data_IF_713788479692
#
_entry.id   IF_713788479692
#
_cell.length_a   1.000
_cell.length_b   1.000
_cell.length_c   1.000
_cell.angle_alpha   90.00
_cell.angle_beta   90.00
_cell.angle_gamma   90.00
#
_symmetry.space_group_name_H-M   'P 1'
#
loop_
_entity.id
_entity.type
_entity.pdbx_description
1 polymer ?
#
# COMPACT_ATOMS: atom_id res chain seq x y z
N UNK A 1 -17.21 28.37 -17.85
CA UNK A 1 -16.11 27.39 -16.55
C UNK A 1 -16.57 25.86 -17.58
N UNK A 2 -15.60 25.01 -17.41
CA UNK A 2 -15.46 23.48 -17.33
C UNK A 2 -15.63 22.45 -16.38
N UNK A 3 -16.47 21.59 -15.67
CA UNK A 3 -15.74 20.92 -14.75
C UNK A 3 -15.82 19.92 -15.27
N UNK A 4 -14.59 18.92 -14.71
CA UNK A 4 -14.13 17.64 -15.49
C UNK A 4 -13.86 16.78 -13.80
N UNK A 5 -15.05 15.38 -13.83
CA UNK A 5 -14.76 14.74 -12.55
C UNK A 5 -14.72 13.05 -12.89
N UNK A 6 -13.08 13.06 -12.67
CA UNK A 6 -12.37 11.58 -12.66
C UNK A 6 -12.60 11.01 -14.07
N UNK A 7 -12.68 11.81 -14.95
CA UNK A 7 -12.85 11.17 -16.38
C UNK A 7 -11.50 10.69 -17.08
N UNK A 8 -10.80 10.94 -16.59
CA UNK A 8 -9.29 10.81 -17.16
C UNK A 8 -8.86 9.43 -17.15
N UNK A 9 -9.44 8.55 -15.77
CA UNK A 9 -9.16 7.65 -15.64
C UNK A 9 -9.63 6.08 -16.56
N UNK A 10 -10.54 6.56 -17.51
CA UNK A 10 -10.84 5.66 -18.62
C UNK A 10 -10.24 5.51 -20.28
N UNK A 11 -9.79 4.95 -20.51
CA UNK A 11 -9.76 4.22 -21.82
C UNK A 11 -7.64 4.42 -21.90
N UNK A 12 -7.14 4.06 -22.81
CA UNK A 12 -5.87 4.29 -22.87
C UNK A 12 -5.13 5.25 -22.63
N UNK A 13 -3.95 5.14 -23.12
CA UNK A 13 -2.48 6.25 -22.36
C UNK A 13 -3.11 7.08 -23.52
N UNK A 14 -3.27 6.43 -24.96
CA UNK A 14 -3.34 7.88 -25.62
C UNK A 14 -4.38 8.45 -25.97
N UNK A 15 -5.78 7.94 -25.70
CA UNK A 15 -7.01 8.63 -25.26
C UNK A 15 -6.42 9.68 -24.12
N UNK A 16 -5.78 9.07 -22.97
CA UNK A 16 -5.80 10.24 -21.89
C UNK A 16 -5.11 11.84 -22.16
N UNK A 17 -3.33 10.95 -23.13
CA UNK A 17 -3.12 12.46 -23.67
C UNK A 17 -3.60 13.15 -24.82
N UNK A 18 -4.51 12.66 -25.31
CA UNK A 18 -5.17 13.54 -26.03
C UNK A 18 -5.96 14.28 -24.96
N UNK A 19 -7.31 13.88 -24.01
CA UNK A 19 -7.65 14.35 -23.26
C UNK A 19 -6.74 15.50 -22.26
N UNK A 20 -5.76 15.14 -21.96
CA UNK A 20 -5.30 15.90 -21.13
C UNK A 20 -4.78 17.43 -22.26
N UNK A 21 -4.26 16.67 -23.24
CA UNK A 21 -3.78 18.00 -24.39
C UNK A 21 -5.40 19.57 -24.49
N UNK A 22 -6.31 18.58 -24.75
CA UNK A 22 -7.46 19.10 -24.70
C UNK A 22 -7.99 20.28 -23.97
N UNK A 23 -7.82 19.39 -22.83
CA UNK A 23 -8.17 20.37 -21.35
C UNK A 23 -7.21 21.26 -21.39
N UNK A 24 -5.82 21.55 -21.64
CA UNK A 24 -5.13 22.38 -21.68
C UNK A 24 -5.45 23.74 -22.76
N UNK A 25 -5.80 23.14 -23.93
CA UNK A 25 -6.11 23.99 -24.83
C UNK A 25 -7.52 24.75 -24.63
N UNK A 26 -8.12 24.39 -23.74
CA UNK A 26 -9.59 24.93 -23.28
C UNK A 26 -8.97 25.67 -22.43
N UNK A 27 -8.10 25.65 -21.27
CA UNK A 27 -7.89 26.16 -20.34
C UNK A 27 -7.08 27.79 -21.19
N UNK A 28 -5.82 27.76 -21.64
CA UNK A 28 -4.72 28.36 -22.29
C UNK A 28 -5.44 29.55 -23.97
N UNK A 29 -6.57 28.43 -24.40
CA UNK A 29 -6.50 29.52 -25.57
C UNK A 29 -8.19 29.94 -25.67
N UNK A 30 -8.78 29.37 -25.10
CA UNK A 30 -10.04 29.92 -24.85
C UNK A 30 -10.44 30.67 -23.48
N UNK A 31 -9.33 30.47 -22.90
CA UNK A 31 -9.44 31.51 -21.57
C UNK A 31 -10.19 30.91 -20.40
N UNK A 32 -10.92 29.49 -20.62
CA UNK A 32 -11.67 29.36 -19.33
C UNK A 32 -11.31 28.64 -18.37
N UNK A 33 -11.49 28.64 -16.89
CA UNK A 33 -11.85 28.02 -15.90
C UNK A 33 -12.14 27.17 -16.35
N UNK A 34 -11.22 25.78 -15.53
CA UNK A 34 -11.28 24.39 -15.82
C UNK A 34 -11.41 23.89 -14.01
N UNK A 35 -12.45 23.29 -13.79
CA UNK A 35 -12.47 22.73 -12.20
C UNK A 35 -12.17 20.88 -12.71
N UNK A 36 -10.93 20.68 -12.32
CA UNK A 36 -10.58 19.07 -12.49
C UNK A 36 -10.74 18.77 -11.11
N UNK A 37 -11.55 17.58 -10.75
CA UNK A 37 -11.56 16.51 -9.51
C UNK A 37 -11.24 15.17 -10.14
N UNK A 38 -10.22 14.97 -8.98
CA UNK A 38 -9.36 13.78 -9.70
C UNK A 38 -8.59 13.38 -7.94
N UNK A 39 -8.64 11.77 -7.51
CA UNK A 39 -7.69 11.55 -6.95
C UNK A 39 -6.27 11.54 -7.43
N UNK A 40 -5.41 11.62 -8.65
CA UNK A 40 -4.53 11.18 -9.37
C UNK A 40 -3.43 11.99 -9.15
N UNK A 41 -2.77 12.32 -8.23
CA UNK A 41 -1.94 13.46 -8.19
C UNK A 41 -0.98 14.05 -9.34
N UNK A 42 -0.82 12.64 -9.57
CA UNK A 42 0.37 13.24 -11.23
C UNK A 42 -0.78 13.91 -12.33
N UNK A 43 -1.70 13.74 -12.46
CA UNK A 43 -3.00 14.44 -13.03
C UNK A 43 -3.13 16.01 -12.77
N UNK A 44 -3.70 16.03 -11.41
CA UNK A 44 -3.28 16.94 -10.83
C UNK A 44 -1.88 18.42 -10.79
N UNK A 45 -0.98 17.57 -10.80
CA UNK A 45 0.30 18.29 -11.18
C UNK A 45 0.49 18.79 -12.52
N UNK A 46 0.23 18.05 -13.36
CA UNK A 46 0.47 18.40 -14.94
C UNK A 46 -0.53 19.17 -15.33
N UNK A 47 -1.83 19.18 -14.64
CA UNK A 47 -3.16 19.94 -15.57
C UNK A 47 -3.39 21.24 -14.40
N UNK A 48 -3.51 21.24 -13.09
CA UNK A 48 -3.52 22.73 -12.28
C UNK A 48 -2.43 23.11 -11.89
N UNK A 49 -2.77 24.75 -11.65
CA UNK A 49 -1.92 25.51 -11.13
C UNK A 49 -2.06 25.96 -9.10
N UNK A 50 -3.58 25.39 -9.42
CA UNK A 50 -3.91 25.77 -8.12
C UNK A 50 -4.83 24.73 -7.47
N UNK A 51 -4.90 24.04 -6.28
CA UNK A 51 -5.57 22.70 -5.69
C UNK A 51 -6.31 23.66 -4.60
N UNK A 52 -7.86 23.27 -4.30
CA UNK A 52 -8.63 23.10 -3.67
C UNK A 52 -8.66 21.64 -2.81
N UNK A 53 -8.45 21.48 -1.35
CA UNK A 53 -8.75 20.48 -0.60
C UNK A 53 -9.78 20.35 -0.27
N UNK A 54 -10.91 19.24 -0.75
CA UNK A 54 -12.12 19.56 0.30
C UNK A 54 -11.93 18.02 1.52
N UNK A 55 -12.78 18.59 2.53
CA UNK A 55 -12.83 17.36 3.71
C UNK A 55 -14.53 17.64 3.88
N UNK A 56 -15.07 16.04 3.75
CA UNK A 56 -16.32 16.23 4.10
C UNK A 56 -17.35 17.54 3.78
N UNK A 57 -17.00 17.65 2.20
CA UNK A 57 -17.69 18.85 1.22
C UNK A 57 -17.71 20.12 1.56
N UNK A 58 -16.40 20.71 2.75
CA UNK A 58 -15.91 21.96 3.21
C UNK A 58 -14.37 21.92 2.94
N UNK A 59 -14.36 23.32 2.16
CA UNK A 59 -12.75 23.64 1.80
C UNK A 59 -11.75 23.73 3.03
N UNK A 60 -11.02 22.88 2.67
CA UNK A 60 -9.98 22.79 4.26
C UNK A 60 -8.63 23.35 3.81
N UNK A 61 -8.06 23.56 2.73
CA UNK A 61 -6.87 24.70 2.18
C UNK A 61 -6.89 24.78 0.86
N UNK A 62 -6.10 25.55 0.55
CA UNK A 62 -6.14 26.09 -1.32
C UNK A 62 -4.85 26.68 -1.41
N UNK A 63 -4.17 26.59 -2.89
CA UNK A 63 -3.14 26.81 -3.25
C UNK A 63 -2.84 26.54 -4.05
N UNK A 64 -0.79 26.87 -4.20
CA UNK A 64 0.06 26.34 -5.52
C UNK A 64 -0.49 24.69 -5.50
N UNK A 65 -0.37 24.25 -6.23
CA UNK A 65 0.09 22.70 -7.02
C UNK A 65 0.43 21.89 -5.93
N UNK A 66 1.88 22.10 -6.10
CA UNK A 66 2.99 21.70 -4.89
C UNK A 66 2.71 21.77 -3.68
N UNK A 67 2.56 22.45 -3.34
CA UNK A 67 2.49 22.78 -1.89
C UNK A 67 0.98 22.23 -0.94
N UNK A 68 -0.22 22.52 -2.21
CA UNK A 68 -1.34 21.58 -1.92
C UNK A 68 -0.84 20.25 -1.39
N UNK A 69 -0.90 19.43 -2.48
CA UNK A 69 -0.35 18.30 -2.68
C UNK A 69 0.86 17.79 -1.74
N UNK A 70 1.51 18.41 -1.64
CA UNK A 70 2.43 18.12 -0.13
C UNK A 70 1.90 17.75 1.01
N UNK A 71 0.90 18.97 1.24
CA UNK A 71 0.42 19.43 2.28
C UNK A 71 -0.85 18.03 2.52
N UNK A 72 -1.52 17.94 1.02
CA UNK A 72 -2.59 16.71 1.93
C UNK A 72 -1.93 15.33 1.72
N UNK A 73 -0.75 15.02 0.95
CA UNK A 73 0.04 13.72 0.86
C UNK A 73 0.30 13.55 2.63
N UNK A 74 1.02 14.67 3.03
CA UNK A 74 1.61 15.00 4.66
C UNK A 74 0.56 14.76 5.41
N UNK A 75 -0.87 14.98 5.40
CA UNK A 75 -1.75 15.17 6.25
C UNK A 75 -2.53 13.53 6.26
N UNK A 76 -2.70 12.85 5.34
CA UNK A 76 -2.62 11.64 4.95
C UNK A 76 -1.65 10.60 5.73
N UNK A 77 -0.28 11.14 6.02
CA UNK A 77 0.97 10.58 6.01
C UNK A 77 0.38 10.65 7.86
N UNK A 78 0.10 11.78 8.26
CA UNK A 78 -0.13 12.24 9.55
C UNK A 78 -1.66 11.15 10.36
N UNK A 79 -2.08 11.27 9.85
CA UNK A 79 -3.40 9.95 9.98
C UNK A 79 -2.69 8.67 9.40
N UNK A 80 -2.09 8.20 8.98
CA UNK A 80 -0.98 6.94 8.57
C UNK A 80 -0.26 6.86 9.70
N UNK A 81 0.78 7.96 10.64
CA UNK A 81 1.78 7.78 11.35
C UNK A 81 1.41 6.68 12.45
N UNK A 82 0.40 6.55 12.98
CA UNK A 82 0.87 6.07 14.02
C UNK A 82 -0.57 4.81 14.34
N UNK A 83 -0.74 4.44 13.24
CA UNK A 83 -1.56 2.99 13.55
C UNK A 83 -0.71 1.75 13.29
N UNK A 84 -0.38 0.96 14.81
CA UNK A 84 0.39 -0.06 15.00
C UNK A 84 -1.13 -1.34 14.72
N UNK A 85 -1.93 -1.20 14.76
CA UNK A 85 -2.96 -2.06 14.02
C UNK A 85 -4.38 -1.41 13.80
N UNK A 86 -5.09 -1.73 13.03
CA UNK A 86 -6.22 -1.67 12.58
C UNK A 86 -7.27 -2.78 12.95
N UNK A 87 -8.39 -2.50 13.50
CA UNK A 87 -9.45 -3.53 13.91
C UNK A 87 -10.49 -3.34 13.34
N UNK A 88 -11.49 -4.20 13.27
CA UNK A 88 -12.73 -4.17 13.26
C UNK A 88 -13.80 -4.95 13.94
N UNK A 89 -15.12 -4.91 14.22
CA UNK A 89 -15.72 -5.75 15.34
C UNK A 89 -16.38 -6.53 14.25
N UNK A 90 -17.36 -7.47 14.59
CA UNK A 90 -17.66 -8.52 13.62
C UNK A 90 -19.01 -7.63 12.90
N UNK A 91 -20.01 -6.65 13.61
CA UNK A 91 -20.98 -6.35 13.22
C UNK A 91 -20.41 -4.43 12.53
N UNK A 92 -19.19 -4.07 12.38
CA UNK A 92 -18.83 -3.20 11.93
C UNK A 92 -18.58 -3.19 10.19
N UNK A 93 -18.77 -2.49 9.19
CA UNK A 93 -18.44 -1.88 8.10
C UNK A 93 -17.05 -1.91 7.82
N UNK A 94 -16.69 -3.34 8.11
CA UNK A 94 -15.19 -3.42 7.72
C UNK A 94 -15.13 -3.66 6.05
N UNK A 95 -13.52 -4.25 5.65
CA UNK A 95 -13.05 -4.97 4.75
C UNK A 95 -13.92 -6.00 4.89
N UNK A 96 -15.25 -6.79 3.29
CA UNK A 96 -15.78 -8.00 3.62
C UNK A 96 -16.00 -8.55 2.40
N UNK A 97 -16.10 -9.45 2.11
CA UNK A 97 -17.20 -9.81 1.10
C UNK A 97 -18.05 -10.91 1.76
N UNK A 98 -18.43 -11.95 0.64
CA UNK A 98 -20.06 -12.33 0.81
C UNK A 98 -19.80 -13.64 1.41
N UNK A 99 -17.90 -14.15 1.58
CA UNK A 99 -17.22 -15.22 2.30
C UNK A 99 -16.25 -14.71 3.26
N UNK A 100 -15.56 -13.76 3.43
CA UNK A 100 -14.93 -13.49 4.19
C UNK A 100 -14.89 -11.93 4.97
N UNK A 101 -14.61 -11.64 5.80
CA UNK A 101 -14.22 -10.39 6.41
C UNK A 101 -13.01 -9.66 6.99
N UNK A 102 -12.39 -9.49 7.26
CA UNK A 102 -11.24 -8.84 7.63
C UNK A 102 -11.51 -8.21 9.15
N UNK A 103 -10.81 -8.74 10.00
CA UNK A 103 -11.15 -8.31 11.59
C UNK A 103 -9.78 -7.61 11.98
N UNK A 104 -8.48 -7.84 11.64
CA UNK A 104 -7.48 -6.97 12.32
C UNK A 104 -6.01 -6.87 10.87
N UNK A 105 -5.61 -5.82 11.54
CA UNK A 105 -4.26 -5.90 10.70
C UNK A 105 -3.35 -5.59 11.90
N UNK A 106 -2.05 -6.33 12.18
CA UNK A 106 -1.20 -5.47 13.05
C UNK A 106 0.26 -5.47 12.46
N UNK A 107 1.12 -4.86 12.85
CA UNK A 107 2.56 -4.61 12.98
C UNK A 107 3.13 -5.02 14.17
N UNK A 108 4.14 -5.78 14.39
CA UNK A 108 4.47 -6.15 15.60
C UNK A 108 6.16 -6.82 15.61
N UNK A 109 7.00 -6.63 16.83
CA UNK A 109 8.31 -6.96 16.34
C UNK A 109 8.32 -8.74 16.92
N UNK A 110 9.14 -9.15 17.51
CA UNK A 110 9.72 -10.34 17.77
C UNK A 110 9.12 -10.65 19.17
N UNK A 111 8.97 -9.77 20.10
CA UNK A 111 8.53 -9.92 21.22
C UNK A 111 7.19 -9.41 21.36
N UNK A 112 6.30 -10.03 19.93
CA UNK A 112 4.89 -9.92 19.87
C UNK A 112 4.10 -8.35 20.23
N UNK A 113 4.84 -7.57 20.10
CA UNK A 113 4.67 -5.95 20.71
C UNK A 113 4.26 -5.05 19.31
N UNK A 114 3.04 -4.95 19.65
CA UNK A 114 2.41 -3.62 18.64
C UNK A 114 3.73 -1.86 18.21
N UNK A 115 4.22 -2.53 17.15
CA UNK A 115 5.16 -1.70 17.01
C UNK A 115 5.07 -0.88 15.61
N UNK A 116 5.33 0.31 15.20
CA UNK A 116 5.23 0.91 13.59
C UNK A 116 6.88 1.29 12.91
N UNK A 117 7.30 1.05 13.72
CA UNK A 117 9.21 1.46 14.01
C UNK A 117 9.78 0.11 13.99
N UNK A 118 10.53 0.17 13.19
CA UNK A 118 11.69 -1.33 13.30
C UNK A 118 12.95 -0.67 12.81
N UNK A 119 13.75 -1.14 13.54
CA UNK A 119 15.10 -1.05 13.45
C UNK A 119 15.11 -2.45 11.66
N UNK A 120 16.33 -2.27 11.22
CA UNK A 120 16.62 -3.11 9.87
C UNK A 120 16.92 -4.47 10.23
N UNK A 121 17.79 -4.60 11.55
CA UNK A 121 17.82 -5.69 12.13
C UNK A 121 17.07 -6.79 12.69
N UNK A 122 16.06 -6.05 12.74
CA UNK A 122 14.41 -6.89 13.38
C UNK A 122 13.61 -7.42 11.97
N UNK A 123 13.40 -8.73 12.92
CA UNK A 123 12.26 -9.23 12.13
C UNK A 123 10.81 -8.42 12.40
N UNK A 124 9.82 -8.57 10.96
CA UNK A 124 8.89 -7.41 11.02
C UNK A 124 7.69 -8.95 10.89
N UNK A 125 6.94 -8.56 11.98
CA UNK A 125 6.14 -9.53 11.57
C UNK A 125 4.61 -8.89 11.42
N UNK A 126 3.68 -9.13 10.40
CA UNK A 126 2.55 -8.36 9.93
C UNK A 126 1.45 -9.59 10.32
N UNK A 127 0.54 -9.63 10.85
CA UNK A 127 -0.68 -10.59 11.57
C UNK A 127 -1.53 -10.09 10.88
N UNK A 128 -2.81 -11.13 10.34
CA UNK A 128 -3.90 -10.94 9.61
C UNK A 128 -4.94 -11.16 10.50
N UNK A 129 -5.99 -10.59 11.05
CA UNK A 129 -7.01 -12.05 11.09
C UNK A 129 -8.29 -11.59 10.30
N UNK A 130 -9.45 -12.72 10.34
CA UNK A 130 -10.00 -12.23 9.41
C UNK A 130 -10.91 -13.88 9.76
N UNK A 131 -12.42 -13.00 8.99
CA UNK A 131 -13.32 -14.02 9.85
C UNK A 131 -13.82 -14.91 8.07
N UNK A 132 -13.89 -16.54 8.43
CA UNK A 132 -14.82 -17.36 7.36
C UNK A 132 -16.07 -17.23 7.81
N UNK A 133 -16.94 -16.84 6.96
CA UNK A 133 -17.96 -16.78 7.24
C UNK A 133 -19.15 -17.73 6.37
N UNK A 134 -18.62 -18.58 5.67
CA UNK A 134 -19.28 -19.78 4.52
C UNK A 134 -17.87 -20.59 4.34
N UNK A 135 -18.30 -22.15 5.45
CA UNK A 135 -17.36 -23.11 4.95
C UNK A 135 -17.12 -23.16 3.18
N UNK A 136 -16.06 -24.84 3.23
CA UNK A 136 -15.78 -25.26 1.74
C UNK A 136 -15.15 -24.49 0.82
N UNK A 137 -14.41 -23.49 1.32
CA UNK A 137 -14.00 -22.34 0.22
C UNK A 137 -12.39 -22.37 0.74
N UNK A 138 -11.23 -23.10 -0.40
CA UNK A 138 -10.00 -22.28 -0.28
C UNK A 138 -9.74 -21.10 -0.08
N UNK A 139 -9.11 -20.20 0.70
CA UNK A 139 -8.70 -18.63 1.16
C UNK A 139 -7.26 -18.84 1.17
N UNK A 140 -7.31 -17.41 0.22
CA UNK A 140 -5.55 -17.34 0.31
C UNK A 140 -5.43 -15.68 1.30
N UNK A 141 -4.53 -15.53 1.82
CA UNK A 141 -3.98 -13.97 2.15
C UNK A 141 -3.16 -13.63 1.99
N UNK A 142 -3.18 -12.61 0.72
CA UNK A 142 -1.92 -11.66 0.11
C UNK A 142 -1.07 -10.72 1.26
N UNK A 143 0.06 -10.51 1.41
CA UNK A 143 1.15 -9.71 2.13
C UNK A 143 1.50 -9.00 0.85
N UNK A 144 1.15 -7.29 0.69
CA UNK A 144 1.61 -6.62 -0.55
C UNK A 144 2.26 -5.64 0.01
N UNK A 145 3.42 -5.14 -0.29
CA UNK A 145 4.19 -4.36 0.55
C UNK A 145 4.31 -2.76 -0.58
N UNK A 146 4.21 -1.54 -0.25
CA UNK A 146 4.50 -0.78 -1.32
C UNK A 146 5.65 -0.04 -1.02
N UNK A 147 6.60 1.02 -1.41
CA UNK A 147 7.10 2.05 -1.28
C UNK A 147 6.61 3.51 -2.08
N UNK A 148 6.11 4.43 -2.08
CA UNK A 148 6.32 4.98 -2.92
C UNK A 148 5.17 4.90 -4.44
N UNK A 149 3.75 4.09 -3.46
CA UNK A 149 3.14 3.29 -5.06
C UNK A 149 3.64 2.46 -5.67
N UNK A 150 4.72 1.95 -5.43
CA UNK A 150 5.95 0.64 -6.13
C UNK A 150 5.14 -0.15 -5.46
N UNK A 151 4.27 -1.29 -5.68
CA UNK A 151 4.53 -2.73 -5.08
C UNK A 151 5.77 -3.57 -5.26
N UNK A 152 6.83 -3.48 -4.12
CA UNK A 152 7.99 -3.99 -3.91
C UNK A 152 7.73 -5.25 -3.49
N UNK A 153 6.97 -5.86 -2.72
CA UNK A 153 6.67 -7.47 -2.20
C UNK A 153 5.59 -7.58 -2.17
N UNK A 154 5.23 -9.26 -2.90
CA UNK A 154 4.05 -9.94 -2.67
C UNK A 154 4.15 -11.08 -2.13
N UNK A 155 3.42 -11.66 -1.28
CA UNK A 155 3.64 -12.87 -1.06
C UNK A 155 2.20 -13.20 -0.36
N UNK A 156 1.73 -14.59 -0.87
CA UNK A 156 0.64 -15.38 -0.36
C UNK A 156 0.82 -16.55 0.77
N UNK A 157 -0.08 -16.23 1.37
CA UNK A 157 0.00 -17.58 2.83
C UNK A 157 -0.41 -18.87 2.01
N UNK A 158 -0.73 -20.34 2.92
CA UNK A 158 -1.01 -21.12 2.58
C UNK A 158 -0.67 -21.85 1.17
N UNK A 159 0.69 -21.04 0.60
CA UNK A 159 1.38 -22.12 -0.67
C UNK A 159 1.77 -23.14 -0.17
N UNK A 160 1.22 -24.35 -0.61
CA UNK A 160 1.93 -25.50 -0.44
C UNK A 160 3.00 -25.65 -1.66
N UNK A 161 4.01 -25.71 -1.31
CA UNK A 161 5.27 -25.89 -2.18
C UNK A 161 4.87 -27.13 -3.40
N UNK A 162 4.60 -27.00 -4.59
CA UNK A 162 4.39 -27.85 -5.57
C UNK A 162 3.06 -28.17 -5.77
N UNK A 163 2.02 -27.71 -4.83
CA UNK A 163 0.80 -28.26 -5.32
C UNK A 163 -0.59 -26.88 -5.32
N UNK A 164 -0.38 -26.55 -6.21
CA UNK A 164 -1.58 -25.28 -6.67
C UNK A 164 -2.53 -26.42 -6.83
N UNK A 165 -3.64 -25.98 -6.08
CA UNK A 165 -5.11 -26.73 -6.20
C UNK A 165 -5.55 -27.80 -5.40
N UNK A 166 -4.05 -28.16 -4.38
CA UNK A 166 -4.39 -28.93 -3.05
C UNK A 166 -4.49 -28.17 -1.64
N UNK A 167 -4.91 -26.94 -2.19
CA UNK A 167 -5.44 -26.30 -0.77
C UNK A 167 -6.30 -26.91 -0.02
N UNK A 168 -6.04 -27.04 1.31
CA UNK A 168 -7.82 -27.88 2.64
C UNK A 168 -8.74 -26.62 2.17
N UNK A 169 -9.76 -27.12 1.78
CA UNK A 169 -10.97 -26.41 2.42
C UNK A 169 -11.26 -25.65 4.21
N UNK A 170 -11.60 -24.14 4.24
CA UNK A 170 -11.43 -23.44 5.48
C UNK A 170 -12.51 -24.04 5.98
N UNK A 171 -13.29 -24.19 7.47
CA UNK A 171 -14.73 -24.24 7.95
C UNK A 171 -14.98 -22.57 8.13
N UNK A 172 -16.00 -22.66 8.50
CA UNK A 172 -16.37 -21.12 8.93
C UNK A 172 -15.43 -20.78 10.21
N UNK A 173 -15.19 -19.51 10.52
CA UNK A 173 -14.32 -19.80 12.12
C UNK A 173 -13.39 -18.27 11.52
N UNK A 174 -12.78 -17.83 12.99
CA UNK A 174 -11.92 -16.66 13.13
C UNK A 174 -10.15 -17.64 12.91
N UNK A 175 -9.48 -16.77 11.58
CA UNK A 175 -8.22 -17.22 11.37
C UNK A 175 -7.15 -16.35 11.25
N UNK A 176 -6.34 -16.39 11.58
CA UNK A 176 -4.76 -15.70 11.51
C UNK A 176 -3.60 -16.24 10.33
N UNK A 177 -3.23 -15.30 9.50
CA UNK A 177 -2.00 -15.37 8.33
C UNK A 177 -0.95 -14.62 9.62
N UNK A 178 0.13 -14.97 9.58
CA UNK A 178 1.41 -14.20 9.86
C UNK A 178 2.30 -14.34 8.67
N UNK A 179 2.74 -13.40 8.64
CA UNK A 179 3.74 -13.11 7.33
C UNK A 179 4.90 -12.71 8.69
N UNK A 180 6.57 -12.97 8.30
CA UNK A 180 7.58 -13.04 9.04
C UNK A 180 8.50 -12.60 7.73
N UNK A 181 8.75 -11.00 8.20
CA UNK A 181 9.59 -10.38 7.23
C UNK A 181 11.11 -10.71 7.82
N UNK A 182 12.08 -10.89 7.07
CA UNK A 182 13.41 -11.22 7.94
C UNK A 182 14.25 -10.15 8.29
N UNK A 183 14.90 -10.09 9.49
CA UNK A 183 15.58 -8.78 9.44
C UNK A 183 16.84 -9.49 8.83
N UNK A 184 17.08 -7.57 7.99
CA UNK A 184 18.21 -7.11 7.25
C UNK A 184 17.58 -7.52 5.61
N UNK A 185 16.53 -6.94 5.14
CA UNK A 185 15.30 -7.06 4.03
C UNK A 185 15.64 -6.07 3.33
N UNK A 186 14.51 -5.03 4.09
CA UNK A 186 14.30 -3.68 3.83
C UNK A 186 15.44 -2.65 3.68
N UNK A 187 15.40 -1.94 3.28
CA UNK A 187 16.48 -0.45 3.50
C UNK A 187 15.33 0.27 4.57
N UNK A 188 16.29 1.44 5.28
CA UNK A 188 15.64 2.48 5.26
C UNK A 188 14.26 3.14 4.89
N UNK A 189 13.38 3.45 5.46
CA UNK A 189 12.38 3.99 4.35
C UNK A 189 11.00 3.84 5.00
N UNK A 190 9.89 4.41 4.43
CA UNK A 190 8.87 4.16 5.07
C UNK A 190 7.85 3.27 3.35
N UNK A 191 6.87 2.26 4.75
CA UNK A 191 6.50 1.32 3.68
C UNK A 191 4.85 1.11 4.08
N UNK A 192 4.38 1.15 3.31
CA UNK A 192 2.60 0.73 3.06
C UNK A 192 2.31 -0.70 2.89
N UNK A 193 1.32 -1.14 3.85
CA UNK A 193 1.03 -2.47 3.66
C UNK A 193 -0.62 -2.99 3.84
N UNK A 194 -0.33 -3.53 1.98
CA UNK A 194 -1.96 -3.95 2.16
C UNK A 194 -2.38 -5.94 1.67
N UNK A 195 -3.10 -5.33 2.24
CA UNK A 195 -3.38 -7.33 2.04
C UNK A 195 -4.67 -7.20 1.21
N UNK A 196 -4.58 -8.75 0.98
CA UNK A 196 -5.60 -9.31 -0.60
C UNK A 196 -6.06 -10.38 0.24
N UNK A 197 -6.91 -10.53 0.18
CA UNK A 197 -7.69 -12.38 0.98
C UNK A 197 -8.43 -12.43 -0.46
N UNK A 198 -8.17 -13.66 -0.68
CA UNK A 198 -9.03 -13.85 -2.02
C UNK A 198 -9.08 -15.35 -2.03
N UNK A 199 -10.32 -16.10 -3.30
CA UNK A 199 -10.31 -17.37 -3.40
C UNK A 199 -8.78 -17.72 -4.70
N UNK A 200 -8.37 -18.69 -4.58
CA UNK A 200 -7.42 -19.21 -5.38
C UNK A 200 -8.09 -19.56 -6.94
N UNK A 201 -7.22 -19.76 -8.13
CA UNK A 201 -8.13 -20.08 -9.22
C UNK A 201 -8.74 -20.77 -9.40
N UNK A 202 -9.97 -20.82 -10.01
CA UNK A 202 -11.06 -21.90 -10.04
C UNK A 202 -12.45 -21.02 -9.89
N UNK A 203 -12.47 -20.07 -9.06
CA UNK A 203 -13.63 -19.13 -8.66
C UNK A 203 -13.20 -17.72 -9.01
N UNK A 204 -12.99 -17.57 -10.41
CA UNK A 204 -12.94 -15.93 -10.32
C UNK A 204 -14.34 -14.97 -10.64
N UNK A 205 -14.40 -15.35 -9.66
CA UNK A 205 -15.27 -14.20 -9.31
C UNK A 205 -15.01 -13.53 -8.48
N UNK A 206 -14.30 -11.55 -8.96
CA UNK A 206 -13.99 -10.63 -8.54
C UNK A 206 -14.82 -10.31 -7.01
N UNK A 207 -15.84 -10.38 -6.96
CA UNK A 207 -16.61 -10.25 -5.68
C UNK A 207 -16.43 -10.70 -4.61
N UNK A 208 -15.41 -11.96 -4.60
CA UNK A 208 -15.02 -12.72 -3.89
C UNK A 208 -14.12 -12.24 -2.74
N UNK A 209 -12.96 -11.75 -3.30
CA UNK A 209 -11.70 -10.53 -2.70
C UNK A 209 -12.07 -9.56 -1.89
N UNK A 210 -11.55 -9.46 -0.59
CA UNK A 210 -11.28 -8.45 0.60
C UNK A 210 -10.07 -7.75 -0.11
N UNK A 211 -10.12 -6.63 -0.57
CA UNK A 211 -8.72 -6.06 -0.64
C UNK A 211 -8.91 -4.62 0.82
N UNK A 212 -7.60 -4.42 1.55
CA UNK A 212 -7.52 -3.23 2.53
C UNK A 212 -5.80 -2.40 2.33
N UNK A 213 -5.53 -2.11 2.24
CA UNK A 213 -7.33 -0.54 1.87
C UNK A 213 -7.69 -0.79 0.36
N UNK A 214 -8.39 -0.44 -0.31
CA UNK A 214 -9.08 -0.42 -1.59
C UNK A 214 -8.85 0.68 -1.85
N UNK A 215 -7.36 -0.03 -2.98
CA UNK A 215 -7.10 1.18 -3.71
C UNK A 215 -5.41 1.46 -2.84
N UNK A 216 -4.22 1.88 -4.01
CA UNK A 216 -3.19 2.08 -3.55
C UNK A 216 -2.46 2.94 -2.37
N UNK A 217 -3.67 3.29 -1.21
CA UNK A 217 -3.49 4.16 -0.35
C UNK A 217 -4.06 4.24 0.74
N UNK A 218 -3.19 3.73 1.98
CA UNK A 218 -3.91 4.09 2.99
C UNK A 218 -4.54 2.89 4.09
N UNK A 219 -3.42 1.86 4.05
CA UNK A 219 -3.19 0.66 4.97
C UNK A 219 -2.54 1.33 5.80
N UNK A 220 -1.87 -0.25 6.78
CA UNK A 220 -0.94 0.05 8.05
C UNK A 220 0.33 0.44 7.01
N UNK A 221 0.61 1.77 7.55
CA UNK A 221 2.30 1.85 7.49
C UNK A 221 3.38 1.68 8.65
N UNK A 222 4.28 1.06 7.89
CA UNK A 222 5.93 0.47 8.92
C UNK A 222 6.76 1.46 8.52
N UNK A 223 7.45 2.04 9.76
CA UNK A 223 8.81 2.81 9.21
C UNK A 223 10.14 1.77 9.52
N UNK A 224 11.32 2.46 8.70
CA UNK A 224 12.20 1.14 8.94
C UNK A 224 13.67 2.08 9.03
N UNK A 225 14.60 2.27 10.10
CA UNK A 225 15.36 2.55 11.16
C UNK A 225 16.66 1.72 10.58
N UNK A 226 17.81 2.17 10.46
CA UNK A 226 18.93 1.77 10.49
C UNK A 226 19.71 2.38 12.11
N UNK A 227 19.38 1.95 13.03
CA UNK A 227 20.10 2.08 14.37
C UNK A 227 20.70 1.74 15.20
N UNK A 228 21.99 0.78 14.26
CA UNK A 228 22.56 -0.38 14.48
C UNK A 228 23.69 -0.34 13.00
N UNK A 229 24.01 0.41 12.40
CA UNK A 229 24.35 -0.04 10.77
C UNK A 229 25.63 -0.91 11.16
N UNK A 230 26.50 -1.27 12.05
CA UNK A 230 27.24 -2.07 12.26
C UNK A 230 26.97 -3.79 11.93
N UNK A 231 25.86 -3.80 12.30
CA UNK A 231 24.59 -5.36 12.13
C UNK A 231 23.96 -5.55 10.68
N UNK A 232 24.29 -4.55 9.96
CA UNK A 232 23.70 -4.07 8.66
C UNK A 232 24.06 -4.13 7.45
N UNK A 233 24.00 -4.56 6.08
CA UNK A 233 24.59 -4.45 4.45
C UNK A 233 25.64 -3.25 4.91
N UNK A 234 25.40 -2.36 5.44
CA UNK A 234 26.20 -1.18 5.17
C UNK A 234 27.87 -1.02 6.15
N UNK A 235 27.89 -2.08 7.58
CA UNK A 235 28.35 -2.07 8.51
C UNK A 235 29.25 -0.73 8.57
N UNK A 236 30.54 -0.75 8.62
CA UNK A 236 31.29 0.14 9.09
C UNK A 236 31.51 1.21 7.85
N UNK A 237 30.98 1.28 7.10
CA UNK A 237 31.34 2.36 5.60
C UNK A 237 30.68 3.56 6.17
N UNK A 238 31.49 4.10 5.98
CA UNK A 238 31.33 5.60 6.65
C UNK A 238 30.96 6.92 5.45
N UNK A 239 30.37 6.51 4.43
CA UNK A 239 29.96 7.09 3.57
C UNK A 239 28.59 6.70 3.34
N UNK A 240 27.48 8.09 3.16
CA UNK A 240 26.36 7.64 2.39
C UNK A 240 25.93 6.63 2.00
N UNK A 241 25.16 5.49 2.38
CA UNK A 241 25.08 4.31 1.19
C UNK A 241 23.97 4.45 -0.05
N UNK A 242 24.11 3.77 -0.85
CA UNK A 242 22.97 3.57 -1.69
C UNK A 242 21.75 3.89 -1.18
N UNK A 243 20.76 5.55 -0.90
CA UNK A 243 19.73 5.33 -0.14
C UNK A 243 18.45 4.87 -1.69
N UNK A 244 19.25 4.81 -2.50
CA UNK A 244 18.05 4.54 -3.64
C UNK A 244 17.04 2.85 -3.61
N UNK A 245 18.14 1.92 -2.94
CA UNK A 245 18.02 0.95 -2.71
C UNK A 245 17.23 0.36 -1.94
N UNK A 246 15.39 -0.22 -2.43
CA UNK A 246 14.53 -0.36 -1.61
C UNK A 246 15.10 -1.40 -0.73
N UNK A 247 15.60 -2.67 -1.41
CA UNK A 247 15.89 -4.08 -0.78
C UNK A 247 17.56 -3.40 -0.17
N UNK A 248 17.58 -4.30 1.06
CA UNK A 248 19.23 -4.45 1.40
C UNK A 248 19.59 -5.57 2.21
N UNK A 249 19.32 -6.86 1.26
CA UNK A 249 19.54 -7.65 1.94
C UNK A 249 21.15 -8.25 2.52
N UNK A 250 21.58 -8.74 3.35
CA UNK A 250 23.14 -8.91 3.94
C UNK A 250 23.25 -9.97 2.85
N UNK A 251 24.06 -10.32 1.74
CA UNK A 251 24.56 -11.11 0.70
C UNK A 251 26.04 -11.74 1.28
N UNK A 252 26.40 -12.94 1.39
CA UNK A 252 27.55 -13.15 1.72
C UNK A 252 28.25 -13.06 0.55
N UNK A 253 29.58 -12.29 -0.03
CA UNK A 253 30.28 -12.01 -0.77
C UNK A 253 31.75 -12.65 -0.42
N UNK A 254 32.80 -13.25 -1.89
CA UNK A 254 33.67 -13.87 -1.75
C UNK A 254 34.37 -13.08 -2.48
N UNK A 255 35.39 -12.65 -2.66
CA UNK A 255 36.36 -11.99 -3.24
C UNK A 255 37.79 -12.75 -3.50
N UNK A 256 37.98 -13.22 -4.60
CA UNK A 256 39.41 -14.34 -5.00
C UNK A 256 40.30 -13.44 -5.91
N UNK A 257 41.62 -13.49 -5.84
CA UNK A 257 42.72 -13.11 -7.00
C UNK A 257 42.68 -14.63 -7.75
N UNK A 258 42.71 -13.91 -9.28
CA UNK A 258 42.74 -14.94 -10.13
C UNK A 258 44.49 -14.90 -10.63
#
# INVERSE_FOLDING_TARGET
>A
ILIVDEVLAVGDASFQKKAINKMNSVSKDDGRTVLFVSHNMESIKKLCSKVVILNNGRIVDHGKTNEMINKYLQKNMDIRKNYKSIEWKKDDYGPSSSIVKLKSIASKNYNNELVSEFSIDEEIIIEVKYWILKSDHQISCSLQIYNKNMRILSVIDNYIKNEWGKQKNFEQGLYCSKFIVPKNFFNEGTFDINIVIFLPPGDIESSHQVMYPKGAAGGLTINISDFNPTNTAKGTYPYDWDNQAILRPKIETEVTKL
#
